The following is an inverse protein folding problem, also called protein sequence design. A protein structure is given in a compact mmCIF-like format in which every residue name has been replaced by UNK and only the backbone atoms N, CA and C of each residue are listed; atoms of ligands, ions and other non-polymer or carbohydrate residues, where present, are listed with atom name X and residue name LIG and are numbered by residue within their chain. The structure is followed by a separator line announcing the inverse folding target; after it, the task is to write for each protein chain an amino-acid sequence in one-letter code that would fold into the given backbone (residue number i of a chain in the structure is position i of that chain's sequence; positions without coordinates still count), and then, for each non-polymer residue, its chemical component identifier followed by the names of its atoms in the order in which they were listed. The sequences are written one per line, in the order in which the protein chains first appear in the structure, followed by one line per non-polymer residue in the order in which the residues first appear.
data_IF_258409880433
#
_entry.id   IF_258409880433
#
_cell.length_a   1.000
_cell.length_b   1.000
_cell.length_c   1.000
_cell.angle_alpha   90.00
_cell.angle_beta   90.00
_cell.angle_gamma   90.00
#
_symmetry.space_group_name_H-M   'P 1'
#
loop_
_entity.id
_entity.type
_entity.pdbx_description
1 polymer ?
#
# COMPACT_ATOMS: atom_id res chain seq x y z
N UNK A 1 -12.16 -20.89 13.71
CA UNK A 1 -11.89 -20.61 12.29
C UNK A 1 -12.61 -19.66 11.15
N UNK A 2 -14.01 -19.73 11.36
CA UNK A 2 -14.48 -19.18 10.89
C UNK A 2 -13.83 -17.30 11.24
N UNK A 3 -14.71 -17.00 12.52
CA UNK A 3 -14.04 -15.74 13.25
C UNK A 3 -12.62 -15.30 13.52
N UNK A 4 -11.36 -16.13 12.75
CA UNK A 4 -9.99 -16.19 12.94
C UNK A 4 -9.91 -15.44 11.46
N UNK A 5 -10.71 -16.02 10.21
CA UNK A 5 -10.78 -15.26 9.23
C UNK A 5 -10.87 -14.14 9.06
N UNK A 6 -12.51 -13.74 9.92
CA UNK A 6 -12.89 -12.22 10.10
C UNK A 6 -11.83 -11.23 10.30
N UNK A 7 -11.29 -11.81 11.29
CA UNK A 7 -10.05 -10.83 12.32
C UNK A 7 -9.24 -10.91 11.62
N UNK A 8 -8.49 -11.33 10.91
CA UNK A 8 -7.59 -11.47 9.79
C UNK A 8 -8.28 -10.35 9.14
N UNK A 9 -8.93 -10.43 8.31
CA UNK A 9 -9.69 -9.11 7.52
C UNK A 9 -9.89 -8.23 7.98
N UNK A 10 -10.07 -8.18 9.07
CA UNK A 10 -10.26 -6.96 9.74
C UNK A 10 -9.41 -6.55 10.21
N UNK A 11 -8.43 -7.08 10.64
CA UNK A 11 -6.78 -6.16 10.87
C UNK A 11 -6.19 -5.93 9.16
N UNK A 12 -6.56 -6.64 7.96
CA UNK A 12 -5.72 -6.23 7.31
C UNK A 12 -6.60 -4.64 6.61
N UNK A 13 -7.78 -4.79 7.19
CA UNK A 13 -8.81 -3.40 6.46
C UNK A 13 -7.84 -2.30 7.63
N UNK A 14 -7.78 -2.58 8.44
CA UNK A 14 -6.88 -1.41 9.50
C UNK A 14 -5.89 -0.95 8.68
N UNK A 15 -4.90 -2.00 8.92
CA UNK A 15 -3.76 -1.95 8.28
C UNK A 15 -3.43 -0.96 7.13
N UNK A 16 -4.56 -1.56 5.97
CA UNK A 16 -5.09 -0.63 4.84
C UNK A 16 -4.91 0.56 4.79
N UNK A 17 -6.22 0.90 5.77
CA UNK A 17 -6.78 2.41 5.94
C UNK A 17 -5.59 3.16 6.60
N UNK A 18 -4.49 2.54 7.32
CA UNK A 18 -3.63 3.45 7.68
C UNK A 18 -2.40 3.69 6.91
N UNK A 19 -1.98 2.83 5.89
CA UNK A 19 -1.41 2.87 4.97
C UNK A 19 -1.57 4.16 3.73
N UNK A 20 -3.05 4.24 3.64
CA UNK A 20 -3.61 4.89 2.55
C UNK A 20 -3.61 6.18 3.29
N UNK A 21 -3.57 6.28 4.93
CA UNK A 21 -3.48 7.82 5.35
C UNK A 21 -2.31 8.29 5.54
N UNK A 22 -1.23 7.09 5.73
CA UNK A 22 0.05 7.47 5.62
C UNK A 22 0.71 8.14 4.08
N UNK A 23 -0.13 7.20 3.34
CA UNK A 23 0.23 7.82 1.92
C UNK A 23 -0.08 9.16 1.50
N UNK A 24 -1.64 9.30 2.03
CA UNK A 24 -1.99 10.73 2.12
C UNK A 24 -1.37 12.17 2.16
N UNK A 25 -0.78 11.33 3.65
CA UNK A 25 -0.27 12.81 4.72
C UNK A 25 1.64 12.62 3.89
N UNK A 26 2.22 12.04 3.42
CA UNK A 26 3.57 11.98 2.01
C UNK A 26 4.57 11.15 3.56
N UNK A 27 3.92 9.93 4.75
CA UNK A 27 4.49 9.43 6.01
C UNK A 27 5.34 8.36 5.37
N UNK A 28 6.04 8.48 4.12
CA UNK A 28 6.44 7.14 3.01
C UNK A 28 7.63 6.71 3.75
N UNK A 29 8.06 6.57 5.14
CA UNK A 29 8.69 5.84 5.81
C UNK A 29 7.65 5.21 7.14
N UNK A 30 7.26 5.75 7.49
CA UNK A 30 5.99 4.51 8.36
C UNK A 30 5.04 3.74 7.43
N UNK A 31 4.77 4.31 5.90
CA UNK A 31 4.34 3.44 4.92
C UNK A 31 4.80 2.32 4.23
N UNK A 32 6.40 2.60 4.53
CA UNK A 32 6.98 1.52 4.27
C UNK A 32 7.26 0.42 5.23
N UNK A 33 7.45 0.85 6.73
CA UNK A 33 7.37 -0.32 7.91
C UNK A 33 6.22 -1.32 8.28
N UNK A 34 4.74 -0.44 7.65
CA UNK A 34 3.74 -0.94 8.06
C UNK A 34 3.43 -1.39 6.58
N UNK A 35 3.49 -1.61 5.32
CA UNK A 35 3.29 -2.39 4.06
C UNK A 35 3.99 -3.49 4.09
N UNK A 36 5.10 -4.11 4.97
CA UNK A 36 5.57 -5.14 5.56
C UNK A 36 4.90 -5.79 6.49
N UNK A 37 3.99 -5.46 7.38
CA UNK A 37 3.15 -6.31 8.41
C UNK A 37 1.98 -6.59 7.17
N UNK A 38 1.16 -5.71 6.40
CA UNK A 38 0.11 -5.72 5.34
C UNK A 38 0.64 -6.86 4.60
N UNK A 39 1.66 -7.09 3.94
CA UNK A 39 2.36 -7.54 2.96
C UNK A 39 2.02 -9.71 3.01
N UNK A 40 2.61 -9.50 5.09
CA UNK A 40 2.21 -11.07 5.03
C UNK A 40 1.30 -10.97 5.67
N UNK A 41 0.44 -10.43 6.08
CA UNK A 41 -1.19 -10.73 6.42
C UNK A 41 -1.94 -10.91 5.21
N UNK A 42 -1.75 -10.33 4.08
CA UNK A 42 -2.55 -9.92 2.81
C UNK A 42 -2.30 -11.72 2.36
N UNK A 43 -0.67 -12.57 2.57
CA UNK A 43 -0.29 -13.94 1.85
C UNK A 43 -0.74 -14.61 2.97
N UNK A 44 -0.87 -14.47 4.29
CA UNK A 44 -1.66 -15.61 4.62
C UNK A 44 -2.89 -15.79 4.42
N UNK A 45 -3.83 -14.54 3.92
CA UNK A 45 -5.05 -14.12 3.82
C UNK A 45 -5.31 -15.14 2.32
N UNK A 46 -4.14 -15.07 1.13
CA UNK A 46 -4.08 -15.98 0.21
C UNK A 46 -4.03 -17.41 0.29
N UNK A 47 -3.27 -18.32 1.55
CA UNK A 47 -3.01 -19.44 1.89
C UNK A 47 -4.21 -20.20 2.62
N UNK A 48 -5.28 -18.90 2.33
CA UNK A 48 -6.18 -20.01 3.55
C UNK A 48 -7.64 -19.92 1.85
N UNK A 49 -8.28 -21.27 2.47
CA UNK A 49 -9.14 -21.60 1.44
C UNK A 49 -10.59 -21.12 1.76
N UNK A 50 -10.87 -19.97 1.46
CA UNK A 50 -11.74 -18.51 1.91
C UNK A 50 -13.06 -19.74 1.03
N UNK A 51 -13.10 -20.33 0.11
CA UNK A 51 -14.68 -20.98 -0.59
C UNK A 51 -14.97 -22.06 0.38
N UNK A 52 -14.36 -22.44 1.33
CA UNK A 52 -14.78 -23.58 2.34
C UNK A 52 -15.39 -23.35 3.98
N UNK A 53 -14.35 -21.94 4.05
CA UNK A 53 -14.53 -20.86 5.05
C UNK A 53 -15.85 -20.32 5.52
N UNK A 54 -15.81 -19.68 3.99
CA UNK A 54 -17.22 -18.61 4.54
C UNK A 54 -18.54 -18.79 4.02
N UNK A 55 -19.04 -20.14 3.94
CA UNK A 55 -20.29 -21.44 3.73
C UNK A 55 -21.14 -19.93 4.41
N UNK A 56 -21.17 -19.59 5.76
CA UNK A 56 -22.17 -19.08 6.59
C UNK A 56 -21.83 -17.14 6.41
N UNK A 57 -20.59 -17.08 5.96
CA UNK A 57 -20.55 -15.49 6.11
C UNK A 57 -20.03 -14.92 4.81
N UNK A 58 -20.62 -15.34 3.99
CA UNK A 58 -19.65 -15.45 2.41
C UNK A 58 -20.35 -14.19 1.58
N UNK A 59 -21.40 -13.22 1.86
CA UNK A 59 -21.79 -12.20 1.65
C UNK A 59 -20.54 -11.01 2.60
N UNK A 60 -20.73 -11.20 4.05
CA UNK A 60 -19.86 -10.72 4.61
C UNK A 60 -18.38 -10.09 4.73
N UNK A 61 -17.60 -11.60 4.21
CA UNK A 61 -16.25 -11.63 4.15
C UNK A 61 -16.63 -10.81 2.47
N UNK A 62 -16.79 -11.27 1.21
CA UNK A 62 -16.75 -10.97 -0.16
C UNK A 62 -17.30 -9.24 0.16
N UNK A 63 -18.01 -8.85 0.92
CA UNK A 63 -17.87 -7.21 1.30
C UNK A 63 -16.53 -6.50 1.55
N UNK A 64 -16.03 -7.28 2.50
CA UNK A 64 -14.57 -6.66 3.36
C UNK A 64 -13.84 -6.57 2.08
N UNK A 65 -12.98 -8.19 1.52
CA UNK A 65 -12.54 -7.95 0.56
C UNK A 65 -12.97 -7.14 -0.46
N UNK A 66 -13.79 -7.12 -0.87
CA UNK A 66 -14.25 -6.05 -2.12
C UNK A 66 -13.50 -4.69 -1.49
N UNK A 67 -13.63 -4.84 -0.32
CA UNK A 67 -13.33 -2.81 0.37
C UNK A 67 -11.48 -2.98 0.51
N UNK A 68 -11.69 -3.95 0.70
CA UNK A 68 -9.58 -4.15 0.78
C UNK A 68 -9.37 -3.90 -0.81
N UNK A 69 -9.73 -4.35 -1.96
CA UNK A 69 -9.26 -4.44 -2.66
C UNK A 69 -9.14 -2.84 -3.29
N UNK A 70 -10.67 -2.10 -3.13
CA UNK A 70 -10.68 -0.91 -3.45
C UNK A 70 -9.76 -0.43 -2.74
N UNK A 71 -9.47 0.05 -1.47
CA UNK A 71 -8.29 0.91 -1.03
C UNK A 71 -7.23 0.28 -1.65
N UNK A 72 -6.60 -0.96 -1.66
CA UNK A 72 -5.13 -1.67 -2.14
C UNK A 72 -5.29 -0.74 -3.44
N UNK A 73 -6.06 -0.46 -4.47
CA UNK A 73 -6.01 0.34 -5.87
C UNK A 73 -6.34 1.88 -5.34
N UNK A 74 -5.85 2.45 -4.48
CA UNK A 74 -5.91 4.10 -4.33
C UNK A 74 -4.95 3.92 -3.74
N UNK A 75 -4.34 2.93 -2.64
CA UNK A 75 -2.60 3.03 -2.11
C UNK A 75 -1.63 2.88 -3.72
N UNK A 76 -2.11 1.94 -4.63
CA UNK A 76 -1.31 1.66 -5.60
C UNK A 76 -1.06 2.86 -6.49
N UNK A 77 -2.49 3.66 -6.91
CA UNK A 77 -2.04 5.13 -7.12
C UNK A 77 -1.35 5.83 -6.68
N UNK A 78 -1.52 6.19 -5.05
CA UNK A 78 -0.87 6.72 -4.42
C UNK A 78 1.00 6.70 -4.37
N UNK A 79 1.16 5.21 -4.82
CA UNK A 79 2.63 4.96 -5.03
C UNK A 79 3.18 5.48 -6.45
N UNK A 80 2.03 5.04 -7.06
CA UNK A 80 2.74 6.02 -8.80
C UNK A 80 2.74 7.00 -9.13
N UNK A 81 2.06 7.71 -8.41
CA UNK A 81 2.45 9.63 -7.97
C UNK A 81 3.61 10.11 -7.63
N UNK A 82 3.80 9.13 -6.48
CA UNK A 82 5.08 9.39 -5.72
C UNK A 82 6.47 9.15 -6.23
N UNK A 83 6.09 7.69 -7.14
CA UNK A 83 7.22 7.71 -8.12
C UNK A 83 7.62 8.26 -9.09
N UNK A 84 6.44 9.25 -9.51
CA UNK A 84 6.66 10.00 -10.37
C UNK A 84 7.48 11.72 -10.03
N UNK A 85 6.79 11.86 -8.99
CA UNK A 85 7.33 12.84 -8.07
C UNK A 85 8.91 12.55 -7.71
N UNK A 86 9.28 11.78 -7.59
CA UNK A 86 10.71 11.23 -7.27
C UNK A 86 11.60 11.36 -8.92
N UNK A 87 10.98 11.18 -9.44
CA UNK A 87 11.57 10.85 -10.77
C UNK A 87 11.93 12.29 -11.41
N UNK A 88 10.75 13.15 -11.39
CA UNK A 88 10.99 14.60 -11.66
C UNK A 88 12.29 14.95 -10.55
N UNK A 89 12.41 15.22 -9.41
CA UNK A 89 13.18 15.53 -8.27
C UNK A 89 14.29 15.24 -8.98
N UNK A 90 14.74 13.99 -8.75
CA UNK A 90 15.56 13.29 -9.27
C UNK A 90 16.34 13.89 -11.03
N UNK A 91 15.30 14.41 -11.95
CA UNK A 91 15.66 14.76 -12.98
C UNK A 91 16.09 16.30 -12.84
N UNK A 92 15.77 17.43 -11.70
CA UNK A 92 15.69 18.79 -11.55
C UNK A 92 16.89 18.45 -11.20
N UNK A 93 17.08 17.46 -9.69
CA UNK A 93 18.71 17.74 -9.15
C UNK A 93 19.89 17.67 -10.35
N UNK A 94 19.64 16.05 -11.52
CA UNK A 94 20.93 16.32 -12.31
C UNK A 94 20.77 17.44 -12.85
N UNK A 95 20.10 17.92 -13.92
CA UNK A 95 19.90 19.37 -14.03
C UNK A 95 20.56 20.63 -13.41
N UNK A 96 20.60 20.67 -12.29
CA UNK A 96 21.07 21.48 -11.47
C UNK A 96 22.69 21.26 -11.46
N UNK A 97 22.70 19.76 -10.89
CA UNK A 97 24.35 19.37 -11.04
C UNK A 97 25.42 19.86 -12.13
N UNK A 98 24.25 19.42 -13.10
CA UNK A 98 24.94 19.65 -14.46
C UNK A 98 25.40 21.29 -14.64
N UNK A 99 24.55 22.28 -14.20
CA UNK A 99 24.51 23.41 -14.04
C UNK A 99 25.61 23.96 -13.80
N UNK A 100 25.81 23.74 -11.87
CA UNK A 100 26.50 24.10 -11.31
C UNK A 100 28.33 23.27 -11.58
N UNK A 101 28.21 22.62 -12.26
CA UNK A 101 29.51 22.01 -12.89
C UNK A 101 30.02 22.86 -14.29
N UNK A 102 28.76 23.06 -14.82
CA UNK A 102 29.38 24.42 -16.04
C UNK A 102 29.58 25.78 -15.16
N UNK A 103 29.22 26.16 -14.22
CA UNK A 103 29.32 27.50 -13.39
C UNK A 103 30.88 27.74 -13.01
N UNK A 104 31.13 26.19 -12.31
CA UNK A 104 32.83 26.35 -11.89
C UNK A 104 33.45 25.61 -12.60
N UNK A 105 33.24 25.05 -14.04
CA UNK A 105 34.46 25.26 -15.16
C UNK A 105 34.79 26.68 -15.89
N UNK A 106 34.56 27.57 -15.78
CA UNK A 106 34.78 28.99 -16.16
C UNK A 106 35.98 29.61 -15.11
#
# INVERSE_FOLDING_TARGET
MDNDVLMLIEQLLVSNAQLRQQAEKGEWDAFLEESVTYSMGMRTLCEIDLPQLAQRNKSQVSARLAHLLENDALITHAIQARLSEISRELSILRKSSSSAKAYTAV
#
